data_IF_579889748635
#
_entry.id   IF_579889748635
#
_cell.length_a   1.000
_cell.length_b   1.000
_cell.length_c   1.000
_cell.angle_alpha   90.00
_cell.angle_beta   90.00
_cell.angle_gamma   90.00
#
_symmetry.space_group_name_H-M   'P 1'
#
loop_
_entity.id
_entity.type
_entity.pdbx_description
1 polymer ?
#
# COMPACT_ATOMS: atom_id res chain seq x y z
N UNK A 1 13.97 -0.83 24.75
CA UNK A 1 12.42 -0.05 24.21
C UNK A 1 12.76 0.81 22.54
N UNK A 2 12.38 -0.18 21.82
CA UNK A 2 12.27 0.13 20.21
C UNK A 2 10.95 -0.26 19.82
N UNK A 3 9.92 0.96 20.19
CA UNK A 3 8.66 1.13 19.73
C UNK A 3 8.77 0.68 17.72
N UNK A 4 7.92 -0.05 17.59
CA UNK A 4 8.33 -0.09 16.00
C UNK A 4 6.77 0.57 15.81
N UNK A 5 7.69 1.59 15.11
CA UNK A 5 6.66 2.99 14.41
C UNK A 5 5.91 1.97 13.47
N UNK A 6 4.72 2.17 13.50
CA UNK A 6 3.34 0.86 12.43
C UNK A 6 2.22 2.07 12.06
N UNK A 7 3.08 2.31 10.75
CA UNK A 7 1.91 2.88 9.98
C UNK A 7 0.28 2.72 10.03
N UNK A 8 -0.36 3.94 10.20
CA UNK A 8 -1.83 4.15 10.14
C UNK A 8 -2.28 4.60 8.76
N UNK A 9 -1.34 4.92 8.27
CA UNK A 9 -1.94 6.02 6.94
C UNK A 9 -0.84 5.53 5.66
N UNK A 10 -0.90 5.38 4.59
CA UNK A 10 0.11 5.40 3.85
C UNK A 10 1.03 6.99 3.98
N UNK A 11 2.20 7.27 3.89
CA UNK A 11 3.05 8.64 3.51
C UNK A 11 2.71 8.62 2.25
N UNK A 12 1.84 9.94 2.12
CA UNK A 12 1.89 10.71 0.76
C UNK A 12 3.32 11.04 0.35
N UNK A 13 4.53 11.15 0.91
CA UNK A 13 5.88 10.93 0.27
C UNK A 13 5.96 10.11 -1.19
N UNK A 14 5.19 8.26 -0.68
CA UNK A 14 5.19 7.62 -1.69
C UNK A 14 4.89 7.79 -3.03
N UNK A 15 3.80 8.58 -3.28
CA UNK A 15 3.00 9.09 -4.41
C UNK A 15 4.24 10.02 -5.10
N UNK A 16 5.00 10.40 -4.87
CA UNK A 16 5.81 10.91 -6.03
C UNK A 16 7.13 9.99 -6.38
N UNK A 17 7.01 8.80 -5.78
CA UNK A 17 8.17 7.53 -6.44
C UNK A 17 7.28 6.99 -7.35
N UNK A 18 7.24 7.43 -8.87
CA UNK A 18 6.45 7.34 -9.83
C UNK A 18 7.24 5.81 -10.57
N UNK A 19 8.55 5.85 -10.33
CA UNK A 19 9.46 4.51 -10.37
C UNK A 19 9.31 3.57 -10.00
N UNK A 20 8.24 3.52 -8.61
CA UNK A 20 8.56 2.32 -7.91
C UNK A 20 7.55 1.28 -8.24
N UNK A 21 8.56 -0.16 -8.40
CA UNK A 21 7.87 -0.94 -8.71
C UNK A 21 7.45 -2.54 -7.70
N UNK A 22 8.06 -2.49 -6.89
CA UNK A 22 7.60 -2.93 -5.47
C UNK A 22 7.41 -2.18 -4.29
N UNK A 23 6.39 -2.23 -3.17
CA UNK A 23 6.37 -1.33 -2.26
C UNK A 23 5.40 -2.41 -1.39
N UNK A 24 6.50 -2.44 0.31
CA UNK A 24 6.15 -3.14 1.22
C UNK A 24 5.80 -2.35 2.23
N UNK A 25 4.53 -2.82 2.45
CA UNK A 25 3.54 -2.36 3.56
C UNK A 25 3.17 -3.14 4.64
N UNK A 26 3.60 -4.51 4.71
CA UNK A 26 3.08 -5.17 5.58
C UNK A 26 3.32 -4.99 6.97
N UNK A 27 2.58 -5.83 8.13
CA UNK A 27 2.57 -5.48 9.59
C UNK A 27 2.47 -4.08 9.92
N UNK A 28 1.52 -3.27 8.99
CA UNK A 28 1.45 -2.12 10.04
C UNK A 28 0.02 -1.92 10.22
N UNK A 29 -0.85 -0.58 10.60
CA UNK A 29 -1.67 -0.76 11.02
C UNK A 29 -2.83 0.19 10.08
N UNK A 30 -2.96 0.29 8.88
CA UNK A 30 -3.39 0.77 7.66
C UNK A 30 -4.64 0.52 7.43
N UNK A 31 -5.62 1.04 7.51
CA UNK A 31 -6.78 1.19 7.12
C UNK A 31 -7.80 1.37 5.82
N UNK A 32 -6.84 1.80 5.11
CA UNK A 32 -7.20 2.42 3.97
C UNK A 32 -6.13 2.67 2.77
N UNK A 33 -6.33 1.98 1.66
CA UNK A 33 -5.65 2.45 0.51
C UNK A 33 -6.04 3.51 -0.42
N UNK A 34 -5.13 4.54 -0.62
CA UNK A 34 -5.72 5.79 -1.05
C UNK A 34 -5.09 6.10 -3.11
N UNK A 35 -6.76 6.68 -2.82
CA UNK A 35 -6.69 6.86 -4.77
C UNK A 35 -5.56 7.39 -4.96
N UNK A 36 -4.14 8.02 -4.64
CA UNK A 36 -3.23 7.95 -5.57
C UNK A 36 -1.96 6.87 -5.69
N UNK A 37 -2.43 5.60 -4.75
CA UNK A 37 -1.57 4.60 -5.21
C UNK A 37 -1.78 3.92 -6.76
N UNK A 38 -3.28 5.05 -7.78
CA UNK A 38 -2.81 4.56 -8.81
C UNK A 38 -2.00 5.54 -9.48
N UNK A 39 -1.15 6.69 -9.66
CA UNK A 39 -0.42 7.12 -9.89
C UNK A 39 0.78 6.41 -9.88
N UNK A 40 1.14 5.56 -9.35
CA UNK A 40 2.52 4.93 -9.34
C UNK A 40 2.30 3.68 -10.27
N UNK A 41 2.40 4.55 -11.38
CA UNK A 41 1.80 3.33 -12.79
C UNK A 41 3.18 2.48 -12.81
N UNK A 42 4.45 2.28 -12.35
CA UNK A 42 5.07 1.21 -12.47
C UNK A 42 5.00 0.02 -11.22
N UNK A 43 4.19 0.42 -10.54
CA UNK A 43 3.94 -0.43 -9.39
C UNK A 43 3.58 -1.63 -9.73
N UNK A 44 4.16 -2.78 -9.47
CA UNK A 44 4.28 -3.99 -9.78
C UNK A 44 3.60 -5.29 -9.15
N UNK A 45 4.18 -4.70 -7.51
CA UNK A 45 4.11 -5.88 -6.47
C UNK A 45 3.87 -4.57 -5.21
N UNK A 46 2.97 -5.15 -4.57
CA UNK A 46 2.47 -4.04 -3.06
C UNK A 46 1.75 -5.50 -2.47
N UNK A 47 2.60 -5.69 -0.95
CA UNK A 47 2.37 -6.57 0.21
C UNK A 47 1.80 -5.68 1.43
N UNK A 48 0.60 -5.80 1.10
CA UNK A 48 -0.35 -5.19 2.28
C UNK A 48 -0.87 -5.98 4.09
N UNK A 49 -0.07 -7.26 3.66
CA UNK A 49 -0.65 -8.22 4.54
C UNK A 49 -0.37 -7.72 6.05
N UNK A 50 -1.33 -8.50 7.14
CA UNK A 50 -1.48 -7.93 8.21
C UNK A 50 -1.85 -6.68 8.55
N UNK A 51 -2.40 -5.58 8.02
CA UNK A 51 -3.07 -4.34 7.96
C UNK A 51 -4.17 -4.19 8.68
N UNK A 52 -5.13 -3.39 8.59
CA UNK A 52 -6.46 -2.92 9.04
C UNK A 52 -7.39 -2.84 7.59
N UNK A 53 -6.80 -3.05 6.56
CA UNK A 53 -7.53 -3.01 5.37
C UNK A 53 -8.53 -3.84 4.96
N UNK A 54 -9.95 -3.25 4.61
CA UNK A 54 -11.21 -3.98 5.13
C UNK A 54 -12.04 -3.13 3.69
N UNK A 55 -10.98 -2.48 2.84
CA UNK A 55 -11.73 -2.00 1.76
C UNK A 55 -11.10 -1.89 0.91
N UNK A 56 -11.19 -2.81 -0.12
CA UNK A 56 -10.47 -2.74 -1.34
C UNK A 56 -10.69 -1.58 -2.64
N UNK A 57 -9.85 -0.60 -2.81
CA UNK A 57 -10.10 0.89 -3.83
C UNK A 57 -10.97 0.03 -5.13
N UNK A 58 -11.65 0.54 -5.46
CA UNK A 58 -12.14 0.28 -6.63
C UNK A 58 -10.82 0.03 -7.81
N UNK A 59 -10.33 1.25 -7.48
CA UNK A 59 -8.22 1.54 -8.51
C UNK A 59 -7.96 0.03 -8.72
N UNK A 60 -7.95 -0.83 -7.74
CA UNK A 60 -6.86 -1.91 -7.76
C UNK A 60 -7.89 -3.29 -8.36
N UNK A 61 -8.51 -2.92 -8.85
CA UNK A 61 -9.61 -4.21 -9.97
C UNK A 61 -9.11 -4.51 -11.03
N UNK A 62 -8.26 -3.16 -11.66
CA UNK A 62 -8.42 -3.16 -13.37
C UNK A 62 -6.43 -3.48 -13.12
N UNK A 63 -5.87 -2.85 -12.27
CA UNK A 63 -4.40 -2.87 -11.68
C UNK A 63 -3.52 -3.43 -10.59
N UNK A 64 -3.92 -4.52 -10.22
CA UNK A 64 -3.97 -4.99 -8.55
C UNK A 64 -2.62 -5.87 -9.42
N UNK A 65 -1.59 -5.08 -9.75
CA UNK A 65 -0.50 -5.67 -7.91
C UNK A 65 -0.91 -6.87 -7.30
N UNK A 66 -0.05 -7.99 -7.28
CA UNK A 66 -0.58 -8.97 -6.57
C UNK A 66 -0.75 -8.74 -5.09
N UNK A 67 -1.41 -8.19 -4.74
CA UNK A 67 -1.47 -8.15 -3.33
C UNK A 67 -2.13 -9.24 -2.43
N UNK A 68 -0.73 -9.62 -1.90
CA UNK A 68 -1.36 -10.76 -0.78
C UNK A 68 -2.13 -9.94 0.43
N UNK A 69 -2.73 -10.13 0.51
CA UNK A 69 -3.66 -9.80 1.68
C UNK A 69 -4.04 -11.15 2.34
N UNK A 70 -2.75 -11.45 3.39
CA UNK A 70 -3.10 -12.64 4.18
C UNK A 70 -3.29 -11.88 5.48
#
# INVERSE_FOLDING_TARGET
MFGTIRFSVFPESIAQLTNLTKLNLSKNKISEIPEWISSLANLTELYLSENQITVMPRVCQGFCVRAEIK
#
